data_IF_454628452928
#
_entry.id   IF_454628452928
#
_cell.length_a   1.000
_cell.length_b   1.000
_cell.length_c   1.000
_cell.angle_alpha   90.00
_cell.angle_beta   90.00
_cell.angle_gamma   90.00
#
_symmetry.space_group_name_H-M   'P 1'
#
loop_
_entity.id
_entity.type
_entity.pdbx_description
1 polymer ?
#
# COMPACT_ATOMS: atom_id res chain seq x y z
N UNK A 1 -49.02 34.21 -35.50
CA UNK A 1 -47.70 34.16 -34.58
C UNK A 1 -47.33 32.48 -34.13
N UNK A 2 -46.35 31.97 -35.13
CA UNK A 2 -46.21 30.43 -35.22
C UNK A 2 -45.39 29.80 -33.95
N UNK A 3 -45.40 28.94 -33.23
CA UNK A 3 -44.43 28.84 -31.81
C UNK A 3 -43.86 27.46 -32.44
N UNK A 4 -42.93 27.52 -32.94
CA UNK A 4 -41.68 26.44 -33.52
C UNK A 4 -41.46 25.65 -32.45
N UNK A 5 -41.63 24.97 -31.66
CA UNK A 5 -41.42 23.98 -30.75
C UNK A 5 -41.11 22.77 -31.49
N UNK A 6 -40.08 22.77 -32.53
CA UNK A 6 -39.34 21.72 -32.88
C UNK A 6 -38.95 20.61 -32.41
N UNK A 7 -39.15 20.16 -31.40
CA UNK A 7 -38.81 18.80 -30.53
C UNK A 7 -40.16 18.64 -29.65
N UNK A 8 -40.82 17.71 -30.35
CA UNK A 8 -42.30 17.07 -28.99
C UNK A 8 -41.44 16.74 -27.91
N UNK A 9 -42.27 16.96 -26.64
CA UNK A 9 -41.52 16.70 -25.35
C UNK A 9 -42.25 14.95 -25.31
N UNK A 10 -40.89 14.51 -25.94
CA UNK A 10 -41.14 12.58 -25.69
C UNK A 10 -41.63 12.71 -24.11
N UNK A 11 -43.09 12.62 -23.54
CA UNK A 11 -43.98 11.69 -22.62
C UNK A 11 -43.21 10.36 -22.77
N UNK A 12 -42.27 10.07 -22.05
CA UNK A 12 -42.09 8.96 -21.42
C UNK A 12 -43.04 8.49 -20.90
N UNK A 13 -44.13 7.18 -21.29
CA UNK A 13 -45.59 7.14 -20.70
C UNK A 13 -44.93 6.87 -19.41
N UNK A 14 -46.13 7.35 -18.22
CA UNK A 14 -46.65 8.12 -17.11
C UNK A 14 -46.09 9.17 -16.56
N UNK A 15 -47.16 9.89 -16.07
CA UNK A 15 -46.80 11.81 -15.35
C UNK A 15 -46.15 11.77 -15.01
N UNK A 16 -44.70 11.55 -15.23
CA UNK A 16 -43.40 11.96 -14.84
C UNK A 16 -42.71 13.09 -14.91
N UNK A 17 -43.12 14.66 -14.39
CA UNK A 17 -42.73 15.61 -14.19
C UNK A 17 -41.21 16.31 -14.58
N UNK A 18 -40.80 16.63 -15.96
CA UNK A 18 -39.73 16.83 -16.60
C UNK A 18 -38.24 17.12 -16.16
N UNK A 19 -38.84 18.59 -14.61
CA UNK A 19 -38.38 19.08 -14.02
C UNK A 19 -38.21 18.07 -12.78
N UNK A 20 -38.29 17.14 -12.41
CA UNK A 20 -37.91 16.41 -11.48
C UNK A 20 -37.19 14.91 -12.16
N UNK A 21 -37.74 14.24 -13.40
CA UNK A 21 -36.31 14.10 -13.54
C UNK A 21 -34.49 14.55 -14.08
N UNK A 22 -34.94 15.81 -14.26
CA UNK A 22 -33.65 16.85 -14.61
C UNK A 22 -32.96 17.11 -13.43
N UNK A 23 -33.78 17.28 -12.56
CA UNK A 23 -32.99 17.88 -10.47
C UNK A 23 -32.61 16.01 -10.55
N UNK A 24 -33.44 15.10 -11.13
CA UNK A 24 -32.35 13.58 -10.24
C UNK A 24 -31.74 13.68 -10.57
N UNK A 25 -31.00 13.40 -12.51
CA UNK A 25 -29.87 13.40 -12.82
C UNK A 25 -28.93 14.38 -12.44
N UNK A 26 -29.02 15.99 -11.98
CA UNK A 26 -28.07 16.43 -11.58
C UNK A 26 -27.58 15.96 -9.73
N UNK A 27 -28.40 15.61 -9.10
CA UNK A 27 -28.43 15.20 -8.07
C UNK A 27 -27.80 14.35 -7.96
N UNK A 28 -27.77 13.28 -8.66
CA UNK A 28 -26.97 11.93 -9.18
C UNK A 28 -25.97 12.29 -9.77
N UNK A 29 -25.63 12.89 -10.35
CA UNK A 29 -23.95 13.58 -10.99
C UNK A 29 -23.45 13.61 -9.77
N UNK A 30 -24.08 15.05 -9.21
CA UNK A 30 -23.09 15.39 -7.77
C UNK A 30 -23.12 14.82 -6.90
N UNK A 31 -23.99 13.20 -6.22
CA UNK A 31 -23.46 12.95 -5.60
C UNK A 31 -22.45 11.61 -6.00
N UNK A 32 -22.26 11.01 -7.00
CA UNK A 32 -21.47 10.09 -7.91
C UNK A 32 -20.41 11.00 -7.95
N UNK A 33 -19.97 12.29 -7.90
CA UNK A 33 -18.59 12.82 -8.59
C UNK A 33 -18.17 13.05 -6.82
N UNK A 34 -19.32 13.37 -5.75
CA UNK A 34 -18.61 13.44 -3.93
C UNK A 34 -18.28 12.02 -3.61
N UNK A 35 -19.13 11.26 -3.77
CA UNK A 35 -18.65 9.42 -3.87
C UNK A 35 -17.38 9.47 -4.36
N UNK A 36 -17.15 9.75 -5.70
CA UNK A 36 -16.20 9.20 -6.30
C UNK A 36 -14.68 10.06 -5.64
N UNK A 37 -15.03 11.09 -5.20
CA UNK A 37 -13.85 12.29 -4.87
C UNK A 37 -13.39 11.62 -3.55
N UNK A 38 -14.45 11.09 -2.48
CA UNK A 38 -14.34 10.16 -1.18
C UNK A 38 -13.26 9.30 -1.40
N UNK A 39 -13.81 8.25 -2.73
CA UNK A 39 -12.79 6.80 -2.82
C UNK A 39 -11.45 7.22 -3.18
N UNK A 40 -11.13 8.37 -4.06
CA UNK A 40 -9.94 8.99 -4.05
C UNK A 40 -8.62 9.34 -3.05
N UNK A 41 -9.37 10.27 -2.04
CA UNK A 41 -9.09 10.38 -0.66
C UNK A 41 -8.89 9.31 0.22
N UNK A 42 -9.64 8.36 0.16
CA UNK A 42 -9.30 7.47 0.75
C UNK A 42 -8.03 6.08 0.50
N UNK A 43 -8.27 6.34 -1.39
CA UNK A 43 -6.81 5.01 -1.53
C UNK A 43 -5.45 6.13 -1.67
N UNK A 44 -5.74 7.50 -1.45
CA UNK A 44 -4.88 8.44 -1.71
C UNK A 44 -4.31 8.39 0.29
N UNK A 45 -4.96 8.55 0.77
CA UNK A 45 -4.54 8.10 2.37
C UNK A 45 -4.24 6.87 2.77
N UNK A 46 -4.44 5.83 1.91
CA UNK A 46 -4.18 4.49 2.48
C UNK A 46 -3.07 4.14 1.96
N UNK A 47 -2.52 4.69 0.56
CA UNK A 47 -1.19 4.71 0.36
C UNK A 47 0.12 5.58 0.72
N UNK A 48 -0.30 6.44 1.22
CA UNK A 48 0.08 7.46 2.10
C UNK A 48 0.93 7.01 3.47
N UNK A 49 -0.45 6.73 3.90
CA UNK A 49 -0.34 5.91 5.49
C UNK A 49 0.87 5.06 4.96
N UNK A 50 0.09 3.89 4.68
CA UNK A 50 0.80 2.46 4.08
C UNK A 50 2.52 3.07 4.38
N UNK A 51 3.14 2.32 5.74
CA UNK A 51 4.56 2.81 5.82
C UNK A 51 4.94 1.60 4.93
N UNK A 52 5.99 2.31 4.13
CA UNK A 52 7.00 1.31 3.24
C UNK A 52 7.83 0.93 4.11
N UNK A 53 7.61 -0.31 4.14
CA UNK A 53 8.42 -1.55 4.13
C UNK A 53 9.89 -1.60 3.48
N UNK A 54 10.51 -0.69 4.11
CA UNK A 54 12.05 -0.43 3.63
C UNK A 54 12.81 -1.45 4.81
N UNK A 55 13.20 -1.99 3.54
CA UNK A 55 14.36 -2.96 4.25
C UNK A 55 15.51 -2.31 4.93
N UNK A 56 15.69 -2.29 6.05
CA UNK A 56 16.93 -1.59 6.83
C UNK A 56 18.32 -2.91 6.87
N UNK A 57 18.90 -2.51 6.38
CA UNK A 57 20.73 -3.23 6.15
C UNK A 57 21.49 -2.93 6.79
N UNK A 58 21.99 -3.89 7.45
CA UNK A 58 23.27 -2.89 8.78
C UNK A 58 24.62 -3.74 8.62
N UNK A 59 25.05 -2.85 8.16
CA UNK A 59 26.37 -3.69 8.08
C UNK A 59 27.36 -4.16 9.18
N UNK A 60 28.09 -5.58 9.46
CA UNK A 60 28.71 -5.96 10.64
C UNK A 60 28.04 -5.19 11.77
N UNK A 61 26.54 -6.20 12.24
CA UNK A 61 25.95 -5.56 13.80
C UNK A 61 26.60 -6.18 14.74
N UNK A 62 26.63 -5.77 15.83
CA UNK A 62 27.27 -6.21 17.48
C UNK A 62 26.19 -7.36 17.60
N UNK A 63 26.81 -8.04 18.42
CA UNK A 63 26.27 -9.65 18.77
C UNK A 63 24.61 -8.86 19.58
N UNK A 64 25.01 -7.95 20.57
CA UNK A 64 24.45 -7.07 21.59
C UNK A 64 22.76 -6.86 20.42
N UNK A 65 23.11 -5.92 19.79
CA UNK A 65 22.36 -4.97 18.75
C UNK A 65 21.23 -6.42 17.97
N UNK A 66 21.78 -7.18 17.32
CA UNK A 66 21.51 -8.53 16.65
C UNK A 66 20.51 -9.01 18.06
N UNK A 67 20.87 -9.20 18.39
CA UNK A 67 20.03 -9.92 19.75
C UNK A 67 18.91 -9.32 20.37
N UNK A 68 18.78 -7.94 20.74
CA UNK A 68 17.63 -6.63 20.45
C UNK A 68 16.97 -6.86 19.45
N UNK A 69 17.08 -6.73 18.05
CA UNK A 69 16.33 -7.09 16.96
C UNK A 69 16.17 -7.92 17.04
N UNK A 70 16.44 -9.54 17.38
CA UNK A 70 15.41 -10.55 17.29
C UNK A 70 14.79 -10.46 18.36
N UNK A 71 14.81 -10.23 19.31
CA UNK A 71 13.84 -10.38 20.48
C UNK A 71 12.06 -8.65 20.17
N UNK A 72 12.51 -8.03 19.03
CA UNK A 72 11.49 -7.41 18.77
C UNK A 72 11.26 -7.64 17.49
N UNK A 73 11.79 -8.39 16.56
CA UNK A 73 11.24 -8.57 15.29
C UNK A 73 11.92 -9.30 14.86
N UNK A 74 11.47 -10.41 15.67
CA UNK A 74 12.53 -12.06 15.19
C UNK A 74 11.75 -12.76 13.88
N UNK A 75 10.36 -12.04 13.42
CA UNK A 75 9.88 -12.92 12.30
C UNK A 75 9.91 -12.28 11.07
N UNK A 76 10.55 -10.91 11.28
CA UNK A 76 10.91 -10.08 9.97
C UNK A 76 12.37 -10.11 10.35
N UNK A 77 13.52 -10.26 11.09
CA UNK A 77 14.68 -10.43 10.22
C UNK A 77 15.18 -11.36 9.30
N UNK A 78 15.94 -11.29 8.68
CA UNK A 78 16.71 -12.23 7.88
C UNK A 78 18.38 -12.11 7.81
N UNK A 79 18.85 -12.97 7.95
CA UNK A 79 20.33 -12.90 8.11
C UNK A 79 21.36 -13.50 7.30
N UNK A 80 21.48 -13.27 6.40
CA UNK A 80 22.42 -13.81 4.93
C UNK A 80 23.47 -14.05 5.48
N UNK A 81 23.92 -15.16 5.48
CA UNK A 81 25.49 -15.63 5.69
C UNK A 81 26.16 -14.66 4.56
N UNK A 82 27.57 -14.38 5.04
CA UNK A 82 28.77 -13.92 4.15
C UNK A 82 29.09 -14.93 3.31
N UNK A 83 29.30 -15.68 4.13
CA UNK A 83 30.13 -17.12 3.48
C UNK A 83 29.25 -18.37 3.79
N UNK A 84 29.46 -19.05 2.87
CA UNK A 84 29.08 -20.72 3.03
C UNK A 84 29.49 -21.70 4.42
N UNK A 85 30.94 -20.95 4.18
CA UNK A 85 31.70 -21.90 5.31
C UNK A 85 32.55 -20.94 5.93
N UNK A 86 33.10 -21.49 7.07
CA UNK A 86 34.43 -20.35 7.70
C UNK A 86 35.21 -21.27 7.72
N UNK A 87 36.54 -20.33 7.00
CA UNK A 87 37.81 -21.43 7.12
C UNK A 87 38.59 -21.50 8.64
N UNK A 88 39.07 -22.49 8.77
CA UNK A 88 39.32 -22.92 10.22
C UNK A 88 40.70 -21.98 10.96
N UNK A 89 41.50 -22.10 10.04
CA UNK A 89 42.27 -20.72 10.34
C UNK A 89 42.14 -19.85 11.16
N UNK A 90 40.96 -18.99 10.23
CA UNK A 90 40.55 -17.99 10.74
C UNK A 90 39.84 -17.70 12.89
N UNK A 91 39.64 -19.36 13.00
CA UNK A 91 38.78 -18.71 14.45
C UNK A 91 39.93 -20.21 15.16
N UNK A 92 40.70 -20.85 14.44
CA UNK A 92 41.27 -21.98 15.50
C UNK A 92 42.74 -21.56 15.01
N UNK A 93 43.77 -21.37 15.71
CA UNK A 93 44.80 -21.77 15.81
C UNK A 93 45.70 -22.69 16.64
N UNK A 94 45.80 -23.96 16.10
CA UNK A 94 46.48 -25.20 16.59
C UNK A 94 48.05 -25.23 16.96
N UNK A 95 48.76 -25.13 17.55
CA UNK A 95 49.87 -25.27 18.25
C UNK A 95 50.07 -26.68 18.98
N UNK A 96 50.78 -27.63 18.05
CA UNK A 96 50.54 -28.95 18.47
C UNK A 96 52.25 -28.99 19.10
N UNK A 97 52.12 -29.54 20.27
CA UNK A 97 53.19 -29.86 21.26
C UNK A 97 53.34 -31.13 21.05
N UNK A 98 54.45 -31.55 20.48
CA UNK A 98 55.05 -33.16 20.33
C UNK A 98 55.47 -33.50 21.79
N UNK A 99 54.76 -34.21 22.45
CA UNK A 99 56.19 -35.09 23.25
C UNK A 99 56.25 -36.43 22.49
N UNK A 100 58.19 -36.45 23.38
CA UNK A 100 58.90 -37.13 22.67
C UNK A 100 58.80 -38.27 23.78
#
# INVERSE_FOLDING_TARGET
>A
MLNLNIFPARTFGSKIDRITVKHLGQWSTRLYLILLSIIFVILTLYTAIQPQTLTKSFSTPSLNFYKNLMNDHSDELECPCSLISSPYDEYLQIQPVFHQ
#
